data_IF_032278920099
#
_entry.id   IF_032278920099
#
_cell.length_a   1.000
_cell.length_b   1.000
_cell.length_c   1.000
_cell.angle_alpha   90.00
_cell.angle_beta   90.00
_cell.angle_gamma   90.00
#
_symmetry.space_group_name_H-M   'P 1'
#
loop_
_entity.id
_entity.type
_entity.pdbx_description
1 polymer ?
#
# COMPACT_ATOMS: atom_id res chain seq x y z
N UNK A 1 -1.05 6.83 5.21
CA UNK A 1 -0.39 6.53 6.12
C UNK A 1 0.16 4.86 5.20
N UNK A 2 1.71 4.71 4.94
CA UNK A 2 2.27 4.09 4.18
C UNK A 2 2.94 2.57 5.33
N UNK A 3 3.01 1.13 4.64
CA UNK A 3 3.33 0.47 5.09
C UNK A 3 4.44 -0.24 4.53
N UNK A 4 5.56 -1.14 4.75
CA UNK A 4 6.38 -1.73 3.98
C UNK A 4 7.03 -3.48 4.92
N UNK A 5 7.61 -3.94 4.14
CA UNK A 5 8.08 -5.06 4.54
C UNK A 5 9.25 -5.13 4.61
N UNK A 6 10.71 -5.04 5.63
CA UNK A 6 11.87 -4.64 4.95
C UNK A 6 12.58 -6.36 5.19
N UNK A 7 13.23 -6.44 3.65
CA UNK A 7 13.75 -7.85 3.94
C UNK A 7 15.10 -7.99 4.90
N UNK A 8 15.59 -9.32 5.34
CA UNK A 8 16.38 -9.49 5.87
C UNK A 8 18.00 -9.20 5.57
N UNK A 9 17.89 -9.40 4.09
CA UNK A 9 18.89 -9.03 3.37
C UNK A 9 18.81 -7.78 2.26
N UNK A 10 18.17 -6.90 3.41
CA UNK A 10 17.86 -5.46 2.15
C UNK A 10 18.40 -4.84 2.93
N UNK A 11 19.06 -3.74 1.92
CA UNK A 11 19.85 -2.19 2.27
C UNK A 11 18.61 -1.32 2.90
N UNK A 12 19.11 -1.09 4.19
CA UNK A 12 17.97 -0.12 4.98
C UNK A 12 17.71 1.12 4.19
N UNK A 13 19.02 1.62 3.27
CA UNK A 13 18.71 2.63 2.61
C UNK A 13 17.78 2.27 1.21
N UNK A 14 17.70 1.32 0.95
CA UNK A 14 17.04 0.89 0.18
C UNK A 14 15.50 1.15 0.33
N UNK A 15 15.24 0.42 1.36
CA UNK A 15 14.02 0.42 1.91
C UNK A 15 13.33 2.09 1.97
N UNK A 16 14.46 3.01 2.33
CA UNK A 16 14.18 4.14 2.43
C UNK A 16 13.37 4.66 1.04
N UNK A 17 14.56 4.57 0.31
CA UNK A 17 14.38 5.14 -1.43
C UNK A 17 13.09 4.92 -1.53
N UNK A 18 12.52 3.46 -1.03
CA UNK A 18 11.09 2.31 -2.11
C UNK A 18 10.01 3.37 -0.77
N UNK A 19 10.20 3.78 -0.11
CA UNK A 19 9.26 4.51 0.99
C UNK A 19 8.71 5.96 0.37
N UNK A 20 10.21 6.46 0.20
CA UNK A 20 10.48 7.99 -0.39
C UNK A 20 9.65 7.43 -1.68
N UNK A 21 9.56 7.09 -2.83
CA UNK A 21 9.17 6.77 -4.02
C UNK A 21 7.93 6.76 -3.77
N UNK A 22 7.31 5.81 -2.97
CA UNK A 22 5.56 5.04 -2.53
C UNK A 22 5.12 6.52 -1.90
N UNK A 23 5.98 7.19 -1.32
CA UNK A 23 5.22 8.77 -0.87
C UNK A 23 5.12 9.86 -1.97
N UNK A 24 5.58 9.64 -2.74
CA UNK A 24 6.10 10.16 -4.21
C UNK A 24 4.88 9.95 -4.67
N UNK A 25 4.80 8.74 -5.24
CA UNK A 25 3.46 8.49 -5.68
C UNK A 25 1.87 8.46 -5.15
N UNK A 26 2.04 8.47 -3.61
CA UNK A 26 1.02 8.84 -2.88
C UNK A 26 0.66 10.19 -3.31
N UNK A 27 1.39 11.33 -3.00
CA UNK A 27 1.10 12.57 -3.52
C UNK A 27 0.58 12.65 -4.52
N UNK A 28 1.13 12.18 -6.03
CA UNK A 28 0.77 12.58 -7.51
C UNK A 28 -0.74 11.94 -7.29
N UNK A 29 -1.35 11.02 -6.21
CA UNK A 29 -2.27 10.85 -6.21
C UNK A 29 -3.50 11.99 -5.50
N UNK A 30 -2.98 12.98 -5.05
CA UNK A 30 -3.94 13.62 -3.92
C UNK A 30 -3.93 13.06 -2.57
N UNK A 31 -2.72 11.74 -2.03
CA UNK A 31 -3.01 11.24 -0.70
C UNK A 31 -1.53 11.96 0.21
N UNK A 32 -2.31 12.20 1.12
CA UNK A 32 -0.59 13.15 2.20
C UNK A 32 -0.48 11.71 2.92
N UNK A 33 0.83 11.63 3.11
CA UNK A 33 1.92 10.66 3.51
C UNK A 33 1.64 11.12 5.42
N UNK A 34 1.21 10.65 6.35
CA UNK A 34 1.36 11.37 7.80
C UNK A 34 2.07 10.32 8.57
N UNK A 35 2.57 8.81 7.99
CA UNK A 35 3.53 8.02 9.12
C UNK A 35 3.60 6.88 8.49
N UNK A 36 5.00 6.87 8.37
CA UNK A 36 5.16 4.92 7.21
C UNK A 36 5.37 4.10 8.94
N UNK A 37 5.62 3.02 8.47
CA UNK A 37 5.09 1.95 9.24
C UNK A 37 6.38 0.93 8.33
N UNK A 38 7.22 0.12 9.55
CA UNK A 38 7.69 -0.95 8.48
C UNK A 38 8.33 -2.13 9.75
N UNK A 39 8.27 -3.05 8.61
CA UNK A 39 8.88 -4.30 9.83
C UNK A 39 10.07 -5.49 8.80
N UNK A 40 11.31 -5.38 9.77
CA UNK A 40 12.09 -6.55 8.94
C UNK A 40 11.51 -7.68 9.29
N UNK A 41 11.07 -8.59 7.92
CA UNK A 41 10.82 -9.83 8.11
C UNK A 41 11.32 -10.68 6.64
N UNK A 42 11.80 -12.33 6.76
CA UNK A 42 12.57 -12.64 5.97
C UNK A 42 11.05 -12.25 4.70
N UNK A 43 9.90 -12.95 4.88
CA UNK A 43 9.44 -13.04 3.95
C UNK A 43 7.73 -11.91 4.19
N UNK A 44 7.45 -11.39 3.38
CA UNK A 44 5.98 -10.72 4.02
C UNK A 44 4.93 -12.19 4.80
N UNK A 45 4.01 -12.36 5.37
CA UNK A 45 3.10 -12.68 5.85
C UNK A 45 2.59 -13.33 4.86
N UNK A 46 2.50 -14.46 4.38
CA UNK A 46 1.36 -15.24 3.35
C UNK A 46 -0.55 -14.60 4.01
N UNK A 47 -0.36 -14.44 5.25
CA UNK A 47 -1.94 -14.07 5.42
C UNK A 47 -2.16 -12.66 5.44
N UNK A 48 -1.23 -11.78 6.27
CA UNK A 48 -1.81 -10.48 6.57
C UNK A 48 -0.58 -9.62 5.94
N UNK A 49 0.40 -9.64 5.49
CA UNK A 49 1.37 -9.24 4.96
C UNK A 49 2.44 -9.11 6.00
N UNK A 50 2.00 -8.54 6.81
CA UNK A 50 3.34 -8.12 8.18
C UNK A 50 2.59 -9.12 9.57
N UNK A 51 3.47 -9.12 10.22
CA UNK A 51 3.12 -10.09 11.54
C UNK A 51 1.89 -9.42 11.93
N UNK A 52 1.06 -10.06 13.07
CA UNK A 52 -0.36 -10.13 13.61
C UNK A 52 -0.06 -8.33 14.70
N UNK A 53 1.17 -8.68 15.52
CA UNK A 53 1.56 -7.40 16.52
C UNK A 53 1.29 -6.09 15.69
N UNK A 54 1.89 -6.25 14.61
CA UNK A 54 1.81 -5.38 13.73
C UNK A 54 0.48 -4.62 13.31
N UNK A 55 0.42 -5.72 12.82
CA UNK A 55 -0.92 -5.05 12.33
C UNK A 55 -1.96 -4.43 13.26
N UNK A 56 -2.10 -5.00 14.31
CA UNK A 56 -2.70 -4.88 15.85
C UNK A 56 -2.39 -3.30 15.70
N UNK A 57 -1.19 -2.89 16.00
CA UNK A 57 -0.42 -1.59 16.33
C UNK A 57 -1.09 -0.93 15.01
N UNK A 58 -0.88 -0.85 14.00
CA UNK A 58 -0.93 -0.31 12.72
C UNK A 58 -2.65 -0.03 12.67
N UNK A 59 -3.69 -0.71 13.00
CA UNK A 59 -5.11 -0.84 13.11
C UNK A 59 -5.26 0.27 14.57
N UNK A 60 -4.75 0.42 15.48
CA UNK A 60 -4.82 1.11 16.63
C UNK A 60 -4.46 2.53 16.46
N UNK A 61 -3.38 2.45 15.56
CA UNK A 61 -3.02 4.23 15.11
C UNK A 61 -4.15 4.55 14.02
N UNK A 62 -4.50 3.88 13.17
CA UNK A 62 -5.38 4.48 12.16
C UNK A 62 -6.56 4.69 12.98
N UNK A 63 -7.41 4.17 13.96
CA UNK A 63 -8.44 4.54 14.55
C UNK A 63 -7.89 5.67 15.66
N UNK A 64 -6.63 5.95 15.91
CA UNK A 64 -6.22 7.20 17.04
C UNK A 64 -6.02 8.51 16.33
N UNK A 65 -6.02 8.24 14.92
CA UNK A 65 -4.76 9.30 14.27
C UNK A 65 -6.14 9.45 13.15
N UNK A 66 -7.70 9.07 13.13
CA UNK A 66 -8.47 8.96 12.03
C UNK A 66 -8.12 8.84 10.46
N UNK A 67 -6.85 7.56 10.24
CA UNK A 67 -6.39 7.46 8.75
C UNK A 67 -7.33 6.79 7.78
N UNK A 68 -7.53 7.44 6.74
CA UNK A 68 -8.61 7.44 5.54
C UNK A 68 -7.96 5.98 4.74
N UNK A 69 -6.98 6.15 4.34
CA UNK A 69 -6.51 4.83 3.82
C UNK A 69 -4.88 4.46 4.22
N UNK A 70 -4.90 2.97 3.97
CA UNK A 70 -3.48 2.81 4.11
C UNK A 70 -2.29 1.97 2.88
N UNK A 71 -1.54 2.35 2.80
CA UNK A 71 -0.95 2.35 1.22
C UNK A 71 0.04 1.29 2.07
N UNK A 72 0.56 0.15 1.02
CA UNK A 72 1.11 -1.33 1.36
C UNK A 72 1.90 -0.86 0.13
N UNK A 73 3.27 -1.19 0.50
CA UNK A 73 4.70 -1.17 -0.21
C UNK A 73 4.77 -1.93 -1.43
N UNK A 74 3.88 -3.04 -1.40
CA UNK A 74 3.93 -4.40 -1.96
C UNK A 74 2.61 -4.59 -2.86
N UNK A 75 2.11 -5.40 -3.54
CA UNK A 75 1.35 -6.02 -4.01
C UNK A 75 0.15 -6.72 -3.02
N UNK A 76 -0.82 -6.53 -2.51
CA UNK A 76 -1.31 -8.12 -1.24
C UNK A 76 -1.97 -8.50 -2.47
N UNK A 77 -2.01 -10.22 -2.21
CA UNK A 77 -2.50 -11.09 -2.87
C UNK A 77 -4.15 -10.98 -2.51
N UNK A 78 -5.16 -11.70 -3.17
CA UNK A 78 -6.80 -11.39 -2.14
C UNK A 78 -6.98 -12.05 -1.11
N UNK A 79 -6.50 -12.99 -0.66
CA UNK A 79 -6.37 -13.92 0.64
C UNK A 79 -5.67 -12.56 1.92
N UNK A 80 -4.52 -11.74 1.65
CA UNK A 80 -4.01 -10.76 2.05
C UNK A 80 -5.11 -9.87 2.43
N UNK A 81 -5.43 -9.01 1.65
CA UNK A 81 -6.71 -7.81 1.76
C UNK A 81 -7.81 -8.05 2.47
N UNK A 82 -8.17 -9.34 2.23
CA UNK A 82 -9.92 -9.95 2.93
C UNK A 82 -9.04 -10.33 4.65
N UNK A 83 -7.81 -10.30 4.76
CA UNK A 83 -7.76 -10.25 6.51
C UNK A 83 -7.17 -9.85 6.86
N UNK A 84 -6.52 -8.93 5.79
CA UNK A 84 -6.37 -6.98 6.33
C UNK A 84 -7.46 -6.36 6.89
N UNK A 85 -8.09 -6.31 6.20
CA UNK A 85 -9.83 -5.50 5.86
C UNK A 85 -10.70 -5.35 6.96
N UNK A 86 -10.22 -7.21 7.67
CA UNK A 86 -10.84 -7.78 8.88
C UNK A 86 -10.72 -6.53 10.38
N UNK A 87 -9.27 -5.99 9.83
CA UNK A 87 -8.82 -5.63 11.15
C UNK A 87 -8.63 -4.27 10.93
N UNK A 88 -8.69 -3.97 9.99
CA UNK A 88 -8.34 -2.12 9.45
C UNK A 88 -9.78 -1.32 9.53
N UNK A 89 -9.76 -0.03 10.18
CA UNK A 89 -10.98 0.94 10.06
C UNK A 89 -10.96 1.18 9.27
N UNK A 90 -10.09 1.32 7.99
CA UNK A 90 -9.66 2.43 7.20
C UNK A 90 -9.65 1.36 5.76
N UNK A 91 -9.84 2.42 4.66
CA UNK A 91 -9.60 1.90 3.15
C UNK A 91 -7.92 1.50 3.25
N UNK A 92 -8.01 -0.10 2.65
CA UNK A 92 -6.38 -0.36 2.07
C UNK A 92 -6.61 0.11 0.63
N UNK A 93 -5.06 0.71 0.07
CA UNK A 93 -4.61 0.46 -1.22
C UNK A 93 -3.10 -0.63 -1.26
N UNK A 94 -2.54 -0.67 -2.76
CA UNK A 94 -1.51 -1.51 -2.43
C UNK A 94 -0.83 -0.62 -3.89
N UNK A 95 1.00 -0.89 -4.13
CA UNK A 95 1.32 0.05 -4.87
C UNK A 95 0.91 -0.28 -6.37
N UNK A 96 0.45 -1.34 -6.94
CA UNK A 96 -0.42 -2.17 -7.82
C UNK A 96 -1.10 -0.76 -8.18
N UNK A 97 -2.53 -1.01 -7.10
CA UNK A 97 -3.61 -0.12 -7.18
C UNK A 97 -3.46 1.48 -7.11
N UNK A 98 -3.01 1.95 -6.36
CA UNK A 98 -2.24 3.07 -6.67
C UNK A 98 -1.47 3.85 -7.66
N UNK A 99 -0.89 3.12 -8.90
CA UNK A 99 -0.36 3.42 -9.69
C UNK A 99 -1.46 3.17 -11.00
N UNK A 100 -2.34 2.39 -10.68
CA UNK A 100 -3.38 2.42 -11.39
C UNK A 100 -4.44 3.27 -11.30
N UNK A 101 -4.26 3.63 -10.33
CA UNK A 101 -5.81 5.14 -10.12
C UNK A 101 -4.86 6.49 -10.43
N UNK A 102 -3.56 6.63 -10.31
CA UNK A 102 -2.78 7.66 -10.68
C UNK A 102 -2.85 7.66 -12.26
N UNK A 103 -2.92 6.29 -13.32
CA UNK A 103 -3.01 6.40 -14.56
C UNK A 103 -4.22 6.81 -14.89
N UNK A 104 -5.04 6.08 -14.12
CA UNK A 104 -6.87 6.17 -14.78
C UNK A 104 -6.79 7.81 -14.54
N UNK A 105 -6.72 8.59 -13.62
CA UNK A 105 -6.52 10.37 -13.26
C UNK A 105 -6.08 10.89 -14.31
N UNK A 106 -4.74 10.40 -14.84
CA UNK A 106 -4.34 11.44 -16.02
C UNK A 106 -4.32 11.16 -17.45
N UNK A 107 -5.19 9.74 -17.43
CA UNK A 107 -5.47 9.04 -18.74
C UNK A 107 -6.38 10.16 -19.31
N UNK A 108 -5.98 10.78 -20.80
CA UNK A 108 -6.55 11.99 -21.29
C UNK A 108 -7.85 11.45 -22.41
N UNK A 109 -6.88 10.36 -23.19
CA UNK A 109 -7.44 9.64 -24.32
C UNK A 109 -9.09 8.50 -23.86
N UNK A 110 -9.77 8.53 -24.73
CA UNK A 110 -10.47 6.93 -24.47
C UNK A 110 -9.59 5.99 -24.99
N UNK A 111 -8.84 5.76 -25.40
CA UNK A 111 -7.86 4.07 -25.81
C UNK A 111 -6.82 4.71 -24.38
N UNK A 112 -6.16 5.32 -23.70
CA UNK A 112 -5.81 5.26 -22.84
C UNK A 112 -6.38 5.20 -21.59
N UNK A 113 -7.72 5.23 -21.22
CA UNK A 113 -9.16 5.06 -19.94
C UNK A 113 -9.16 3.56 -20.67
N UNK A 114 -9.54 3.29 -21.74
CA UNK A 114 -9.18 1.23 -21.92
C UNK A 114 -8.71 0.77 -21.44
N UNK A 115 -7.17 0.94 -21.50
CA UNK A 115 -6.16 0.18 -21.71
C UNK A 115 -5.74 -0.13 -19.87
N UNK A 116 -6.01 1.23 -18.87
CA UNK A 116 -5.98 1.31 -17.76
C UNK A 116 -7.22 0.45 -17.02
N UNK A 117 -8.72 0.47 -18.02
CA UNK A 117 -9.32 0.15 -16.94
C UNK A 117 -9.10 -1.54 -17.52
N UNK A 118 -8.63 -2.09 -18.35
CA UNK A 118 -8.20 -3.51 -18.45
C UNK A 118 -7.14 -3.93 -17.70
N UNK A 119 -6.27 -3.23 -17.36
CA UNK A 119 -5.65 -3.75 -16.05
C UNK A 119 -5.80 -3.61 -15.10
N UNK A 120 -6.93 -2.78 -14.86
CA UNK A 120 -7.47 -2.76 -13.65
C UNK A 120 -9.02 -4.17 -13.68
N UNK A 121 -9.11 -4.85 -14.42
CA UNK A 121 -9.87 -6.05 -14.37
C UNK A 121 -9.19 -7.07 -14.35
N UNK A 122 -7.71 -7.22 -14.61
CA UNK A 122 -7.05 -8.26 -14.87
C UNK A 122 -6.20 -8.37 -12.95
N UNK A 123 -6.34 -6.97 -12.22
CA UNK A 123 -6.17 -6.95 -10.82
C UNK A 123 -7.28 -7.21 -9.99
#
# INVERSE_FOLDING_TARGET
MLVAVVRDNQDPRQAEEYLDELEFLAETADIVSVKRFTQRLAQPSARIYVGPGKLQEIADYCREEEIDVVIFDDELSPSQTRNIEKEMPCRLLDRTRLILDIFMSRAQTAYAKTQVQLANYEY
#
